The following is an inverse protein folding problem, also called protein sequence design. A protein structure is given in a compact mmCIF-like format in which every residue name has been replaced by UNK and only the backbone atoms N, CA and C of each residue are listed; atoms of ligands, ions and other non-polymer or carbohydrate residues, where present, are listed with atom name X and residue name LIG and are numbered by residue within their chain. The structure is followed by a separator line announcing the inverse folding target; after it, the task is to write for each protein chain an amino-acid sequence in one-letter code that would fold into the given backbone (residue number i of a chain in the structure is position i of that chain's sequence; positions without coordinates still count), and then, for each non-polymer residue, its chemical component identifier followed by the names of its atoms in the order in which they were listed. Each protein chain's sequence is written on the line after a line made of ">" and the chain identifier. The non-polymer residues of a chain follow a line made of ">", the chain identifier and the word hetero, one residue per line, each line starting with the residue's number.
data_IF_704961969583
#
_entry.id   IF_704961969583
#
_cell.length_a   1.000
_cell.length_b   1.000
_cell.length_c   1.000
_cell.angle_alpha   90.00
_cell.angle_beta   90.00
_cell.angle_gamma   90.00
#
_symmetry.space_group_name_H-M   'P 1'
#
loop_
_entity.id
_entity.type
_entity.pdbx_description
1 polymer ?
#
# COMPACT_ATOMS: atom_id res chain seq x y z
N UNK A 1 26.06 1.95 -3.77
CA UNK A 1 24.94 3.23 -3.43
C UNK A 1 23.98 2.79 -2.18
N UNK A 2 24.17 3.56 -1.29
CA UNK A 2 23.80 3.18 -0.11
C UNK A 2 22.10 4.00 -0.49
N UNK A 3 21.24 3.50 -0.65
CA UNK A 3 19.58 3.72 -0.02
C UNK A 3 19.71 4.79 0.70
N UNK A 4 18.76 5.37 0.77
CA UNK A 4 18.44 6.92 1.36
C UNK A 4 17.13 5.75 2.34
N UNK A 5 17.51 5.05 3.04
CA UNK A 5 16.83 3.87 3.88
C UNK A 5 16.68 4.82 5.38
N UNK A 6 15.83 5.84 5.43
CA UNK A 6 15.88 6.15 7.11
C UNK A 6 15.05 5.15 7.50
N UNK A 7 15.52 4.62 8.70
CA UNK A 7 14.61 3.46 9.28
C UNK A 7 13.43 4.33 9.46
N UNK A 8 11.97 3.79 9.86
CA UNK A 8 10.73 4.55 9.22
C UNK A 8 9.49 3.29 10.03
N UNK A 9 8.89 3.48 11.33
CA UNK A 9 7.72 2.71 11.13
C UNK A 9 6.68 3.30 10.31
N UNK A 10 5.99 2.10 9.85
CA UNK A 10 5.09 1.86 8.91
C UNK A 10 3.61 1.60 9.58
N UNK A 11 2.82 2.19 9.94
CA UNK A 11 1.59 1.63 10.60
C UNK A 11 0.54 0.95 9.49
N UNK A 12 0.67 -0.78 9.50
CA UNK A 12 0.03 -1.04 8.74
C UNK A 12 -1.87 -1.06 9.19
N UNK A 13 -2.50 -1.60 8.61
CA UNK A 13 -4.08 -0.90 8.27
C UNK A 13 -4.33 -2.38 9.22
N UNK A 14 -5.48 -2.39 9.64
CA UNK A 14 -6.02 -3.67 10.96
C UNK A 14 -5.78 -4.80 9.39
N UNK A 15 -6.69 -4.67 8.57
CA UNK A 15 -7.02 -5.78 7.75
C UNK A 15 -5.57 -6.18 6.86
N UNK A 16 -4.15 -5.98 7.34
CA UNK A 16 -3.21 -6.26 6.50
C UNK A 16 -2.93 -7.61 7.37
N UNK A 17 -3.26 -7.83 8.79
CA UNK A 17 -2.93 -8.97 9.84
C UNK A 17 -3.46 -10.03 8.73
N UNK A 18 -4.63 -9.98 8.34
CA UNK A 18 -5.66 -11.15 8.15
C UNK A 18 -4.62 -11.67 6.65
N UNK A 19 -4.51 -10.57 5.82
CA UNK A 19 -4.10 -10.80 4.78
C UNK A 19 -2.80 -11.47 4.80
N UNK A 20 -1.45 -10.62 5.81
CA UNK A 20 -0.43 -11.55 6.00
C UNK A 20 -0.58 -12.57 6.42
N UNK A 21 -1.80 -13.32 7.55
CA UNK A 21 -1.41 -14.41 7.98
C UNK A 21 -2.07 -15.39 7.19
N UNK A 22 -2.98 -15.07 6.36
CA UNK A 22 -3.29 -16.02 4.88
C UNK A 22 -1.92 -15.90 4.09
N UNK A 23 -1.30 -15.44 3.65
CA UNK A 23 -0.46 -15.26 3.12
C UNK A 23 0.97 -16.45 3.63
N UNK A 24 1.07 -16.36 4.77
CA UNK A 24 2.09 -16.91 5.21
C UNK A 24 1.44 -18.66 5.23
N UNK A 25 0.65 -18.62 5.45
CA UNK A 25 -0.14 -20.16 5.28
C UNK A 25 0.13 -20.61 4.23
N UNK A 26 0.68 -19.85 3.15
CA UNK A 26 0.36 -20.63 1.86
C UNK A 26 2.10 -21.10 2.02
N UNK A 27 2.73 -20.95 2.63
CA UNK A 27 4.71 -21.10 2.91
C UNK A 27 4.90 -22.21 3.67
N UNK A 28 4.99 -23.54 3.32
CA UNK A 28 5.23 -24.95 3.81
C UNK A 28 5.87 -25.08 5.06
N UNK A 29 7.18 -23.90 4.42
CA UNK A 29 8.00 -24.18 5.74
C UNK A 29 7.35 -23.09 6.94
N UNK A 30 6.65 -21.98 7.19
CA UNK A 30 6.01 -21.63 8.32
C UNK A 30 5.00 -23.12 8.81
N UNK A 31 5.61 -22.81 10.43
CA UNK A 31 4.30 -23.52 11.65
C UNK A 31 4.63 -22.66 12.75
N UNK A 32 3.03 -21.59 12.52
CA UNK A 32 2.73 -20.63 13.45
C UNK A 32 1.39 -21.44 13.52
N UNK A 33 0.81 -21.50 15.02
CA UNK A 33 -0.51 -21.29 15.70
C UNK A 33 -1.06 -20.79 15.10
N UNK A 34 -1.07 -19.51 15.62
CA UNK A 34 -1.22 -17.65 14.98
C UNK A 34 -0.78 -16.41 14.78
N UNK A 35 -1.11 -15.50 14.32
CA UNK A 35 0.15 -14.45 13.66
C UNK A 35 0.59 -14.07 14.62
N UNK A 36 0.55 -13.99 16.13
CA UNK A 36 1.42 -13.15 17.02
C UNK A 36 2.91 -14.47 17.20
N UNK A 37 2.22 -15.72 17.47
CA UNK A 37 3.36 -16.80 16.75
C UNK A 37 4.15 -16.44 16.30
N UNK A 38 3.97 -15.92 15.13
CA UNK A 38 4.57 -15.98 13.50
C UNK A 38 5.23 -15.07 13.32
N UNK A 39 5.33 -13.47 14.38
CA UNK A 39 5.66 -12.66 14.33
C UNK A 39 7.10 -12.88 15.47
N UNK A 40 6.13 -13.69 16.56
CA UNK A 40 7.47 -13.91 17.58
C UNK A 40 8.34 -14.72 17.42
N UNK A 41 8.29 -15.64 16.04
CA UNK A 41 9.46 -16.47 15.39
C UNK A 41 10.44 -16.17 15.00
N UNK A 42 9.84 -14.57 14.45
CA UNK A 42 11.47 -13.87 14.10
C UNK A 42 11.50 -14.70 12.53
N UNK A 43 11.33 -15.31 11.86
CA UNK A 43 11.54 -16.26 10.53
C UNK A 43 12.17 -15.25 9.38
N UNK A 44 13.09 -15.91 9.10
CA UNK A 44 13.72 -15.31 7.52
C UNK A 44 12.99 -16.04 6.45
N UNK A 45 11.96 -16.07 6.61
CA UNK A 45 11.10 -16.55 5.18
C UNK A 45 10.56 -15.59 4.40
N UNK A 46 9.87 -15.90 2.88
CA UNK A 46 9.80 -15.01 2.16
C UNK A 46 8.22 -14.55 2.32
N UNK A 47 8.24 -13.68 3.15
CA UNK A 47 6.48 -13.11 3.37
C UNK A 47 5.40 -13.51 1.94
N UNK A 48 6.08 -13.68 0.76
CA UNK A 48 5.19 -13.67 -0.62
C UNK A 48 5.83 -15.04 -1.47
N UNK A 49 4.54 -16.00 -1.28
CA UNK A 49 4.99 -17.39 -1.90
C UNK A 49 4.09 -17.43 -2.85
N UNK A 50 3.90 -18.28 -3.69
CA UNK A 50 3.37 -18.95 -4.80
C UNK A 50 3.19 -20.56 -4.53
N UNK A 51 2.16 -21.35 -5.05
CA UNK A 51 1.92 -22.62 -4.96
C UNK A 51 2.89 -23.43 -6.33
N UNK A 52 4.02 -23.10 -6.54
CA UNK A 52 4.82 -23.29 -7.38
C UNK A 52 6.37 -23.06 -7.00
N UNK A 53 6.51 -21.71 -6.55
CA UNK A 53 7.34 -21.19 -5.56
C UNK A 53 7.84 -20.65 -4.93
N UNK A 54 8.50 -21.04 -3.84
CA UNK A 54 9.40 -19.86 -2.73
C UNK A 54 9.40 -18.60 -2.70
N UNK A 55 9.87 -18.51 -3.43
CA UNK A 55 10.84 -16.90 -4.47
C UNK A 55 9.42 -16.27 -5.04
N UNK A 56 8.99 -15.13 -4.73
CA UNK A 56 8.02 -14.20 -5.81
C UNK A 56 9.29 -13.00 -6.07
N UNK A 57 9.66 -13.05 -7.08
CA UNK A 57 10.03 -11.81 -7.09
C UNK A 57 9.34 -10.64 -7.69
N UNK A 58 9.76 -9.19 -7.83
CA UNK A 58 8.72 -7.90 -8.17
C UNK A 58 8.56 -8.22 -9.78
N UNK A 59 9.41 -9.03 -10.16
CA UNK A 59 9.04 -9.44 -11.54
C UNK A 59 8.07 -10.16 -11.74
N UNK A 60 7.64 -11.18 -10.98
CA UNK A 60 6.84 -12.34 -11.07
C UNK A 60 5.24 -11.48 -10.51
N UNK A 61 5.29 -10.49 -9.92
CA UNK A 61 4.38 -9.91 -9.01
C UNK A 61 3.85 -8.57 -10.50
N UNK A 62 4.84 -8.15 -10.90
CA UNK A 62 4.39 -7.10 -11.89
C UNK A 62 3.46 -8.02 -13.22
N UNK A 63 4.06 -8.78 -13.51
CA UNK A 63 3.43 -9.35 -14.50
C UNK A 63 1.78 -10.24 -14.13
N UNK A 64 2.19 -11.00 -12.89
CA UNK A 64 0.61 -11.35 -12.37
C UNK A 64 -0.33 -10.17 -12.00
N UNK A 65 0.21 -9.10 -11.57
CA UNK A 65 -0.80 -7.55 -11.60
C UNK A 65 -0.79 -7.49 -13.18
N UNK A 66 -0.14 -7.08 -14.51
CA UNK A 66 -0.08 -7.11 -15.33
C UNK A 66 -1.56 -7.67 -16.10
N UNK A 67 -0.79 -8.85 -16.22
CA UNK A 67 -2.49 -10.00 -16.70
C UNK A 67 -3.67 -10.17 -16.36
N UNK A 68 -3.23 -9.41 -14.37
CA UNK A 68 -4.84 -9.41 -13.90
C UNK A 68 -5.36 -8.32 -14.43
N UNK A 69 -4.66 -6.73 -14.84
CA UNK A 69 -5.20 -5.71 -15.25
C UNK A 69 -5.81 -5.65 -16.76
N UNK A 70 -5.03 -6.74 -17.16
CA UNK A 70 -5.33 -6.73 -19.09
C UNK A 70 -7.15 -7.44 -19.38
N UNK A 71 -6.80 -8.40 -18.09
CA UNK A 71 -8.13 -9.31 -18.58
C UNK A 71 -9.38 -8.78 -17.77
N UNK A 72 -9.31 -7.93 -17.02
CA UNK A 72 -10.21 -6.85 -16.47
C UNK A 72 -10.46 -5.42 -17.35
N UNK A 73 -9.80 -5.66 -18.12
CA UNK A 73 -9.84 -3.81 -19.20
C UNK A 73 -9.25 -2.46 -18.25
N UNK A 74 -8.46 -2.96 -17.06
CA UNK A 74 -8.18 -1.90 -16.53
C UNK A 74 -6.80 -1.50 -16.87
N UNK A 75 -5.83 -1.73 -17.51
CA UNK A 75 -4.50 -0.99 -17.71
C UNK A 75 -4.50 -0.10 -17.91
N UNK A 76 -5.18 0.72 -18.68
CA UNK A 76 -5.10 2.13 -18.72
C UNK A 76 -6.43 2.74 -17.91
N UNK A 77 -6.07 3.43 -17.27
CA UNK A 77 -7.21 4.88 -16.67
C UNK A 77 -7.49 5.49 -17.63
N UNK A 78 -9.07 6.26 -16.96
CA UNK A 78 -9.36 7.09 -17.79
C UNK A 78 -8.64 8.70 -18.38
N UNK A 79 -7.71 8.75 -17.52
CA UNK A 79 -6.69 9.84 -17.99
C UNK A 79 -5.23 9.35 -18.63
N UNK A 80 -5.98 8.00 -19.69
CA UNK A 80 -4.72 7.43 -20.47
C UNK A 80 -3.32 6.74 -20.23
N UNK A 81 -3.65 7.32 -18.24
CA UNK A 81 -2.02 6.53 -17.95
C UNK A 81 -2.20 5.14 -17.95
N UNK A 82 -0.90 4.37 -18.10
CA UNK A 82 -0.95 2.99 -17.60
C UNK A 82 -0.75 2.68 -16.31
N UNK A 83 -1.62 1.77 -15.63
CA UNK A 83 -1.42 1.75 -14.18
C UNK A 83 -0.80 0.25 -14.03
N UNK A 84 -0.06 0.78 -12.79
CA UNK A 84 1.16 -0.43 -12.51
C UNK A 84 0.76 -0.70 -10.90
N UNK A 85 1.95 -1.53 -10.43
CA UNK A 85 2.07 -1.41 -8.97
C UNK A 85 2.04 -0.67 -8.21
N UNK A 86 2.92 0.60 -8.47
CA UNK A 86 3.20 1.61 -7.55
C UNK A 86 1.71 2.17 -7.86
N UNK A 87 0.88 2.49 -8.93
CA UNK A 87 -0.89 3.07 -8.74
C UNK A 87 -0.88 2.74 -7.18
N UNK A 88 -0.85 1.54 -6.53
CA UNK A 88 -1.74 1.16 -5.41
C UNK A 88 -1.16 2.59 -4.09
N UNK A 89 0.11 2.82 -4.61
CA UNK A 89 0.70 4.05 -3.73
C UNK A 89 -0.15 5.12 -3.74
N UNK A 90 -0.17 5.58 -4.69
CA UNK A 90 -1.52 6.55 -4.87
C UNK A 90 -2.84 6.40 -4.75
N UNK A 91 -3.27 5.12 -5.19
CA UNK A 91 -4.40 5.04 -4.39
C UNK A 91 -4.83 5.26 -3.08
N UNK A 92 -3.68 4.43 -1.96
CA UNK A 92 -3.66 4.33 -0.74
C UNK A 92 -3.49 6.07 -0.11
N UNK A 93 -2.17 6.72 -0.88
CA UNK A 93 -2.38 7.94 -0.15
C UNK A 93 -3.44 8.94 -0.67
N UNK A 94 -4.16 8.78 -1.68
CA UNK A 94 -5.60 9.54 -2.00
C UNK A 94 -6.37 9.26 -0.95
N UNK A 95 -6.83 7.90 -0.77
CA UNK A 95 -7.65 7.13 0.35
C UNK A 95 -7.33 8.07 1.53
N UNK A 96 -6.47 7.59 2.27
CA UNK A 96 -5.88 8.70 3.48
C UNK A 96 -6.25 10.02 3.23
N UNK A 97 -5.80 10.88 2.73
CA UNK A 97 -5.89 12.42 2.50
C UNK A 97 -7.61 12.37 2.34
N UNK A 98 -8.34 11.67 2.06
CA UNK A 98 -9.49 11.91 1.64
C UNK A 98 -10.19 11.38 3.16
N UNK A 99 -9.85 10.78 3.83
CA UNK A 99 -9.75 10.39 5.20
C UNK A 99 -9.67 11.31 6.29
N UNK A 100 -8.65 12.60 6.17
CA UNK A 100 -8.51 13.46 6.75
C UNK A 100 -6.65 13.40 7.42
N UNK A 101 -6.40 12.62 6.71
CA UNK A 101 -4.55 12.09 6.87
C UNK A 101 -4.02 13.21 6.69
N UNK A 102 -3.02 13.89 7.52
CA UNK A 102 -2.56 15.27 7.40
C UNK A 102 -1.62 14.65 6.13
N UNK A 103 -0.99 15.53 5.33
CA UNK A 103 -0.13 15.75 4.47
C UNK A 103 1.34 14.77 4.99
N UNK A 104 1.34 15.79 6.32
CA UNK A 104 2.92 15.32 7.29
C UNK A 104 2.98 13.97 7.67
N UNK A 105 1.55 13.55 8.03
CA UNK A 105 1.49 11.95 8.43
C UNK A 105 1.42 11.20 7.65
N UNK A 106 1.09 11.44 6.54
CA UNK A 106 1.41 10.48 4.99
C UNK A 106 2.69 10.56 4.63
N UNK A 107 3.43 11.90 4.69
CA UNK A 107 5.05 11.82 4.17
C UNK A 107 5.61 10.81 5.29
N UNK A 108 5.60 11.19 6.28
CA UNK A 108 5.97 10.30 7.35
C UNK A 108 6.07 8.45 7.11
N UNK A 109 4.38 7.84 6.68
CA UNK A 109 3.59 6.52 6.49
C UNK A 109 4.88 6.24 5.20
N UNK A 110 4.69 7.09 4.34
CA UNK A 110 4.82 6.92 3.24
C UNK A 110 6.43 6.73 2.92
N UNK A 111 7.15 7.83 3.70
CA UNK A 111 8.81 8.07 3.49
C UNK A 111 9.10 8.81 2.33
N UNK A 112 8.03 9.40 2.17
CA UNK A 112 8.01 10.98 0.73
C UNK A 112 8.15 12.37 1.96
N UNK A 113 8.22 13.21 1.03
CA UNK A 113 8.39 14.92 1.60
C UNK A 113 7.11 14.97 1.66
N UNK A 114 6.99 15.60 2.84
CA UNK A 114 5.62 16.81 2.58
C UNK A 114 5.25 17.42 1.43
N UNK A 115 6.76 17.98 0.63
CA UNK A 115 6.48 18.77 -0.68
C UNK A 115 6.03 17.78 -1.70
N UNK A 116 6.58 16.80 -1.82
CA UNK A 116 6.39 15.45 -2.39
C UNK A 116 4.96 15.16 -2.55
N UNK A 117 4.16 15.03 -1.25
CA UNK A 117 3.10 14.85 -1.03
C UNK A 117 2.05 15.76 -1.78
N UNK A 118 2.22 17.07 -1.26
CA UNK A 118 1.81 18.23 -1.74
C UNK A 118 1.71 18.56 -3.12
N UNK A 119 3.10 18.13 -3.69
CA UNK A 119 3.11 18.38 -5.44
C UNK A 119 2.02 17.27 -5.77
N UNK A 120 2.07 16.21 -5.71
CA UNK A 120 1.46 14.95 -6.26
C UNK A 120 -0.14 14.73 -5.89
N UNK A 121 -0.76 15.77 -4.36
CA UNK A 121 -1.85 15.15 -4.30
C UNK A 121 -2.80 16.96 -4.11
N UNK A 122 -2.04 17.75 -4.49
CA UNK A 122 -2.47 19.08 -3.74
C UNK A 122 -4.05 18.91 -5.09
N UNK A 123 -4.04 18.79 -5.96
CA UNK A 123 -5.06 18.87 -6.69
C UNK A 123 -6.33 18.13 -6.06
N UNK A 124 -6.39 17.55 -5.26
CA UNK A 124 -7.61 16.97 -4.54
C UNK A 124 -7.39 17.92 -3.08
N UNK A 125 -6.64 18.29 -2.63
CA UNK A 125 -6.85 18.94 -1.39
C UNK A 125 -7.84 20.11 -1.11
N UNK A 126 -8.37 20.65 -2.46
CA UNK A 126 -9.65 21.53 -2.12
C UNK A 126 -10.79 20.68 -2.30
N UNK A 127 -11.10 19.92 -3.02
CA UNK A 127 -11.93 18.97 -3.40
C UNK A 127 -12.47 18.16 -1.70
N UNK A 128 -11.31 17.38 -1.18
CA UNK A 128 -11.50 16.88 0.11
C UNK A 128 -11.43 17.91 0.86
N UNK A 129 -10.97 18.75 1.18
CA UNK A 129 -11.38 20.08 2.15
C UNK A 129 -12.42 20.70 1.53
N UNK A 130 -13.49 20.86 0.53
CA UNK A 130 -14.64 21.85 0.10
C UNK A 130 -15.54 21.50 1.08
N UNK A 131 -15.86 20.67 1.97
CA UNK A 131 -16.71 20.65 3.00
C UNK A 131 -16.27 21.63 4.37
N UNK A 132 -14.94 21.31 4.71
CA UNK A 132 -13.99 22.44 5.55
C UNK A 132 -14.28 23.77 5.29
N UNK A 133 -13.72 24.23 4.23
CA UNK A 133 -13.48 25.42 3.70
C UNK A 133 -15.01 26.49 3.23
N UNK A 134 -16.05 24.95 3.03
CA UNK A 134 -17.44 25.53 3.06
C UNK A 134 -18.18 26.00 4.41
N UNK A 135 -17.33 25.62 5.33
CA UNK A 135 -18.19 25.74 7.02
C UNK A 135 -18.96 24.36 7.15
N UNK A 136 -19.16 23.49 6.23
CA UNK A 136 -20.28 22.51 7.04
C UNK A 136 -19.00 21.22 7.75
N UNK A 137 -19.88 21.11 9.02
CA UNK A 137 -19.08 19.91 9.46
C UNK A 137 -19.75 18.99 9.41
N UNK A 138 -19.27 17.61 9.19
CA UNK A 138 -19.77 16.17 9.16
C UNK A 138 -20.09 16.21 10.39
N UNK A 139 -21.76 15.92 10.15
CA UNK A 139 -22.44 15.30 11.29
C UNK A 139 -21.80 13.65 11.01
N UNK A 140 -20.66 13.22 12.25
CA UNK A 140 -20.71 12.09 12.49
C UNK A 140 -22.22 11.24 12.82
#
# INVERSE_FOLDING_TARGET
>A
MDGKTNKRTAIARDSVVDFLWRQAQLNPSIRAEDFDGLIAAKLDEPVFVTRLSTTVTVHNLNRAFNALLDELDLKTGADGRTRTLYSWRHFYATQDLERGVTTHALSRQLGNSTEMIDRHYSKYSPLINAELHSGRTKKH
#
